data_IF_851376336800
#
_entry.id   IF_851376336800
#
_cell.length_a   1.000
_cell.length_b   1.000
_cell.length_c   1.000
_cell.angle_alpha   90.00
_cell.angle_beta   90.00
_cell.angle_gamma   90.00
#
_symmetry.space_group_name_H-M   'P 1'
#
loop_
_entity.id
_entity.type
_entity.pdbx_description
1 polymer ?
#
# COMPACT_ATOMS: atom_id res chain seq x y z
N UNK A 1 2.94 -13.07 -61.29
CA UNK A 1 2.70 -12.37 -60.14
C UNK A 1 2.37 -12.93 -59.00
N UNK A 2 2.86 -13.40 -58.56
CA UNK A 2 3.84 -12.74 -57.04
C UNK A 2 2.28 -12.50 -56.11
N UNK A 3 2.06 -13.40 -54.78
CA UNK A 3 2.22 -13.41 -54.01
C UNK A 3 2.50 -11.89 -52.91
N UNK A 4 1.38 -10.99 -53.64
CA UNK A 4 1.40 -9.67 -52.46
C UNK A 4 -0.27 -9.71 -51.74
N UNK A 5 -0.78 -10.57 -51.86
CA UNK A 5 -2.03 -10.06 -51.08
C UNK A 5 -2.22 -11.12 -49.95
N UNK A 6 -1.14 -11.97 -49.28
CA UNK A 6 -1.35 -12.61 -47.56
C UNK A 6 -0.45 -12.14 -46.88
N UNK A 7 0.73 -11.93 -47.34
CA UNK A 7 1.82 -11.16 -46.31
C UNK A 7 1.03 -9.56 -45.87
N UNK A 8 0.05 -8.98 -46.34
CA UNK A 8 -0.20 -7.63 -45.36
C UNK A 8 -1.30 -7.92 -44.64
N UNK A 9 -2.07 -9.28 -44.82
CA UNK A 9 -2.88 -9.37 -43.57
C UNK A 9 -2.30 -10.09 -42.15
N UNK A 10 -0.97 -10.47 -42.70
CA UNK A 10 -0.01 -10.65 -41.43
C UNK A 10 0.62 -9.80 -40.79
N UNK A 11 0.65 -8.69 -41.21
CA UNK A 11 1.58 -7.27 -41.00
C UNK A 11 0.42 -6.87 -39.85
N UNK A 12 -0.92 -6.67 -40.15
CA UNK A 12 -1.58 -6.19 -39.79
C UNK A 12 -2.57 -6.66 -38.43
N UNK A 13 -2.19 -7.96 -38.45
CA UNK A 13 -2.70 -8.64 -37.05
C UNK A 13 -1.41 -8.89 -36.29
N UNK A 14 -0.27 -8.36 -36.45
CA UNK A 14 1.22 -8.48 -35.38
C UNK A 14 1.32 -7.73 -34.89
N UNK A 15 0.96 -5.91 -35.74
CA UNK A 15 0.78 -4.34 -34.89
C UNK A 15 -0.48 -4.15 -34.26
N UNK A 16 -1.65 -5.39 -33.59
CA UNK A 16 -2.27 -5.09 -32.97
C UNK A 16 -1.92 -6.44 -31.24
N UNK A 17 -0.91 -6.96 -31.53
CA UNK A 17 -0.56 -8.24 -30.25
C UNK A 17 0.38 -7.29 -29.76
N UNK A 18 0.72 -6.34 -30.22
CA UNK A 18 1.62 -5.22 -28.95
C UNK A 18 0.96 -4.50 -28.05
N UNK A 19 -0.27 -4.45 -28.57
CA UNK A 19 -1.29 -3.62 -26.86
C UNK A 19 -0.43 -4.26 -25.84
N UNK A 20 0.26 -3.54 -25.09
CA UNK A 20 1.14 -3.40 -23.61
C UNK A 20 -0.14 -3.78 -23.06
N UNK A 21 -0.87 -4.47 -22.77
CA UNK A 21 -2.00 -4.43 -21.38
C UNK A 21 -0.61 -3.62 -20.60
N UNK A 22 -0.62 -2.47 -20.18
CA UNK A 22 -0.05 -1.78 -18.93
C UNK A 22 -1.16 -2.63 -18.15
N UNK A 23 -1.46 -3.70 -17.58
CA UNK A 23 -1.13 -4.40 -16.31
C UNK A 23 -0.67 -2.82 -15.27
N UNK A 24 -1.66 -1.85 -14.83
CA UNK A 24 -0.97 -1.14 -14.31
C UNK A 24 -1.19 -1.47 -12.82
N UNK A 25 -0.28 -2.01 -12.24
CA UNK A 25 0.17 -2.50 -11.01
C UNK A 25 -0.75 -1.27 -10.03
N UNK A 26 -2.04 -1.21 -9.91
CA UNK A 26 -2.95 -0.37 -9.22
C UNK A 26 -2.80 -0.96 -8.22
N UNK A 27 -2.31 -0.19 -7.21
CA UNK A 27 -2.72 0.02 -5.98
C UNK A 27 -4.05 -0.66 -5.48
N UNK A 28 -4.50 -1.82 -4.92
CA UNK A 28 -5.60 -1.75 -4.78
C UNK A 28 -6.35 -1.27 -3.46
N UNK A 29 -6.01 -0.59 -3.16
CA UNK A 29 -6.20 0.24 -1.45
C UNK A 29 -7.27 0.90 -2.58
N UNK A 30 -8.55 0.92 -1.04
CA UNK A 30 -9.14 1.95 -0.77
C UNK A 30 -9.76 2.48 0.08
N UNK A 31 -10.43 3.76 0.73
CA UNK A 31 -10.58 4.01 2.09
C UNK A 31 -11.53 5.18 1.77
N UNK A 32 -12.08 5.29 3.16
CA UNK A 32 -13.65 6.48 2.82
C UNK A 32 -13.35 7.46 3.20
N UNK A 33 -13.86 8.29 2.18
CA UNK A 33 -14.16 9.69 2.13
C UNK A 33 -15.94 10.03 2.10
N UNK A 34 -16.71 9.45 2.99
CA UNK A 34 -17.58 9.63 3.09
C UNK A 34 -18.01 10.76 3.73
N UNK A 35 -18.87 12.17 4.27
CA UNK A 35 -19.17 13.05 5.03
C UNK A 35 -19.34 12.34 6.42
N UNK A 36 -20.12 11.36 7.05
CA UNK A 36 -19.96 10.95 7.68
C UNK A 36 -19.01 9.53 8.78
N UNK A 37 -17.73 9.66 7.72
CA UNK A 37 -16.58 9.37 7.90
C UNK A 37 -16.41 7.70 7.75
N UNK A 38 -17.57 7.34 7.73
CA UNK A 38 -17.81 5.74 7.97
C UNK A 38 -18.40 4.81 6.65
N UNK A 39 -17.79 3.65 6.08
CA UNK A 39 -19.06 2.79 4.88
C UNK A 39 -19.22 1.79 5.89
N UNK A 40 -20.55 1.31 5.67
CA UNK A 40 -21.71 0.35 6.11
C UNK A 40 -20.65 -1.01 4.61
N UNK A 41 -20.68 -1.96 5.54
CA UNK A 41 -20.49 -3.06 4.58
C UNK A 41 -21.48 -4.02 4.98
N UNK A 42 -21.67 -4.44 3.79
CA UNK A 42 -22.85 -5.72 4.05
C UNK A 42 -22.58 -6.66 3.30
N UNK A 43 -23.90 -7.83 3.27
CA UNK A 43 -23.46 -8.79 2.60
C UNK A 43 -23.71 -9.06 1.03
N UNK A 44 -24.07 -10.08 0.68
CA UNK A 44 -24.29 -10.63 -0.82
C UNK A 44 -25.67 -10.32 -1.02
N UNK A 45 -26.16 -10.04 -2.34
CA UNK A 45 -27.62 -9.62 -2.70
C UNK A 45 -28.93 -9.64 -2.34
N UNK A 46 -28.85 -11.06 -1.39
CA UNK A 46 -29.99 -11.28 -1.27
C UNK A 46 -30.30 -10.48 0.11
N UNK A 47 -29.54 -10.07 0.54
CA UNK A 47 -30.03 -9.41 2.21
C UNK A 47 -29.13 -7.53 1.92
N UNK A 48 -29.41 -7.30 1.80
CA UNK A 48 -28.52 -5.97 1.16
C UNK A 48 -29.35 -4.74 2.47
N UNK A 49 -30.28 -5.21 3.39
CA UNK A 49 -30.81 -4.50 4.50
C UNK A 49 -29.71 -4.56 5.98
N UNK A 50 -29.02 -5.40 5.47
CA UNK A 50 -27.91 -6.51 6.93
C UNK A 50 -26.76 -5.82 6.58
N UNK A 51 -26.14 -5.28 7.85
CA UNK A 51 -25.14 -4.14 7.87
C UNK A 51 -24.76 -5.65 8.71
N UNK A 52 -23.42 -5.85 8.20
CA UNK A 52 -21.99 -6.41 8.91
C UNK A 52 -20.92 -6.26 9.72
N UNK A 53 -20.41 -4.74 9.02
CA UNK A 53 -19.53 -4.50 9.70
C UNK A 53 -19.83 -2.66 9.21
N UNK A 54 -18.86 -1.85 9.67
CA UNK A 54 -18.72 -0.73 9.28
C UNK A 54 -17.11 -0.17 9.37
N UNK A 55 -16.66 0.11 8.30
CA UNK A 55 -15.62 0.73 7.44
C UNK A 55 -14.94 2.52 8.05
N UNK A 56 -14.27 2.87 8.88
CA UNK A 56 -13.92 4.31 9.30
C UNK A 56 -13.11 4.75 8.99
N UNK A 57 -13.18 5.67 8.45
CA UNK A 57 -11.91 7.06 8.28
C UNK A 57 -11.40 7.19 9.35
N UNK A 58 -12.00 7.51 10.50
CA UNK A 58 -11.43 8.10 12.16
C UNK A 58 -10.51 7.00 12.86
N UNK A 59 -10.61 5.70 12.30
CA UNK A 59 -9.76 4.85 12.68
C UNK A 59 -8.58 4.25 11.86
N UNK A 60 -8.81 5.13 10.66
CA UNK A 60 -7.87 4.57 9.37
C UNK A 60 -7.85 3.55 8.59
N UNK A 61 -9.40 3.02 8.55
CA UNK A 61 -9.34 1.69 8.27
C UNK A 61 -9.55 1.94 6.76
N UNK A 62 -8.66 0.84 6.13
CA UNK A 62 -8.12 0.44 5.08
C UNK A 62 -8.96 -0.89 4.57
N UNK A 63 -9.44 -0.73 3.22
CA UNK A 63 -9.98 -2.42 2.54
C UNK A 63 -9.16 -2.53 1.28
N UNK A 64 -8.90 -3.74 0.57
CA UNK A 64 -8.59 -3.91 -0.80
C UNK A 64 -9.71 -4.39 -1.80
N UNK A 65 -9.62 -3.29 -2.71
CA UNK A 65 -10.49 -3.50 -3.77
C UNK A 65 -10.41 -5.08 -4.62
N UNK A 66 -11.49 -5.70 -4.65
CA UNK A 66 -11.38 -7.17 -5.04
C UNK A 66 -12.37 -6.78 -6.85
N UNK A 67 -13.25 -6.53 -7.01
CA UNK A 67 -14.06 -6.39 -8.24
C UNK A 67 -15.61 -5.36 -7.54
N UNK A 68 -16.20 -5.26 -9.49
CA UNK A 68 -17.39 -4.37 -8.83
C UNK A 68 -18.40 -5.70 -8.54
N UNK A 69 -19.27 -5.09 -7.83
CA UNK A 69 -20.60 -5.95 -7.36
C UNK A 69 -21.08 -6.68 -8.49
N UNK A 70 -21.75 -8.33 -8.49
CA UNK A 70 -22.42 -8.73 -9.38
C UNK A 70 -23.75 -8.24 -9.71
N UNK A 71 -24.35 -7.70 -11.00
CA UNK A 71 -25.19 -6.73 -11.31
C UNK A 71 -25.81 -5.73 -10.65
N UNK A 72 -24.94 -5.36 -10.14
CA UNK A 72 -24.55 -3.74 -9.15
C UNK A 72 -23.68 -2.87 -9.46
N UNK A 73 -23.71 -1.14 -10.39
CA UNK A 73 -23.12 -0.91 -10.45
C UNK A 73 -22.45 0.42 -9.50
N UNK A 74 -23.60 0.18 -8.39
CA UNK A 74 -23.11 0.91 -7.18
C UNK A 74 -21.97 0.77 -6.10
N UNK A 75 -22.01 -0.91 -6.25
CA UNK A 75 -21.38 -1.18 -4.90
C UNK A 75 -20.36 -2.25 -5.57
N UNK A 76 -19.08 -2.20 -4.63
CA UNK A 76 -17.86 -2.82 -4.86
C UNK A 76 -17.53 -3.80 -3.95
N UNK A 77 -17.52 -5.10 -4.32
CA UNK A 77 -16.87 -6.10 -3.23
C UNK A 77 -15.27 -5.46 -2.61
N UNK A 78 -15.00 -5.99 -1.64
CA UNK A 78 -13.80 -5.61 -1.00
C UNK A 78 -13.38 -6.93 -0.52
N UNK A 79 -11.94 -6.79 0.21
CA UNK A 79 -11.78 -7.50 1.20
C UNK A 79 -10.99 -6.44 2.55
N UNK A 80 -11.16 -7.00 4.18
CA UNK A 80 -10.98 -5.74 4.56
C UNK A 80 -10.06 -6.99 5.81
N UNK A 81 -9.22 -6.16 6.82
CA UNK A 81 -8.84 -7.03 8.16
C UNK A 81 -9.87 -7.05 9.43
N UNK A 82 -9.71 -8.28 10.34
CA UNK A 82 -10.25 -8.53 10.96
C UNK A 82 -9.61 -7.38 12.24
N UNK A 83 -10.80 -6.10 12.55
CA UNK A 83 -10.35 -5.76 13.50
C UNK A 83 -10.00 -6.09 14.84
N UNK A 84 -8.60 -5.24 14.93
CA UNK A 84 -7.82 -5.56 16.70
C UNK A 84 -8.82 -4.58 17.44
N UNK A 85 -9.48 -4.80 18.34
CA UNK A 85 -10.07 -3.76 19.04
C UNK A 85 -9.52 -3.98 20.58
N UNK A 86 -8.38 -3.80 20.60
CA UNK A 86 -6.90 -3.37 21.55
C UNK A 86 -6.85 -2.21 21.22
N UNK A 87 -6.62 -1.50 22.21
CA UNK A 87 -6.13 0.00 22.31
C UNK A 87 -4.52 0.38 22.14
N UNK A 88 -4.30 -0.42 20.42
CA UNK A 88 -2.71 0.28 20.55
C UNK A 88 -2.18 0.76 19.93
N UNK A 89 -1.70 1.64 20.05
CA UNK A 89 -0.85 3.14 19.25
C UNK A 89 -0.78 2.23 17.60
N UNK A 90 -0.76 1.19 17.67
CA UNK A 90 -0.25 0.57 16.18
C UNK A 90 -1.05 -0.69 16.10
N UNK A 91 -1.32 -1.27 14.82
CA UNK A 91 -1.95 -2.45 14.51
C UNK A 91 -1.08 -2.68 12.56
N UNK A 92 -0.64 -3.69 12.86
CA UNK A 92 -0.58 -4.99 11.99
C UNK A 92 -1.13 -5.88 11.00
N UNK A 93 -1.69 -5.51 10.14
CA UNK A 93 -2.98 -6.84 9.69
C UNK A 93 -1.86 -7.76 8.88
N UNK A 94 -1.41 -8.53 8.34
CA UNK A 94 -0.56 -8.98 7.57
C UNK A 94 -1.69 -10.37 6.81
N UNK A 95 -3.01 -10.46 7.05
CA UNK A 95 -4.17 -11.54 7.06
C UNK A 95 -5.62 -10.56 6.53
N UNK A 96 -5.58 -10.65 5.34
CA UNK A 96 -6.89 -9.84 4.53
C UNK A 96 -8.15 -10.69 4.69
N UNK A 97 -8.92 -11.28 5.44
CA UNK A 97 -10.07 -12.49 5.52
C UNK A 97 -11.32 -12.26 5.38
N UNK A 98 -11.39 -10.68 6.03
CA UNK A 98 -13.41 -10.26 6.13
C UNK A 98 -13.82 -9.51 4.77
N UNK A 99 -14.50 -9.97 4.23
CA UNK A 99 -15.27 -9.65 2.86
C UNK A 99 -16.96 -9.19 2.81
N UNK A 100 -17.32 -8.32 2.11
CA UNK A 100 -18.17 -7.65 1.73
C UNK A 100 -18.36 -6.50 0.86
N UNK A 101 -20.02 -5.94 0.75
CA UNK A 101 -19.83 -4.93 -0.25
C UNK A 101 -19.99 -3.44 0.43
N UNK A 102 -19.36 -2.74 -0.01
CA UNK A 102 -19.56 -0.61 0.10
C UNK A 102 -20.02 -0.23 -1.31
N UNK A 103 -20.60 0.90 -0.56
CA UNK A 103 -21.14 1.68 -1.81
C UNK A 103 -19.60 2.27 -2.31
N UNK A 104 -19.81 2.19 -3.51
CA UNK A 104 -18.57 3.63 -4.29
C UNK A 104 -18.83 4.80 -3.87
N UNK A 105 -19.73 5.42 -3.86
CA UNK A 105 -20.10 6.71 -3.75
C UNK A 105 -19.17 7.49 -2.16
N UNK A 106 -19.16 6.18 -1.21
CA UNK A 106 -18.73 6.70 0.35
C UNK A 106 -17.23 6.35 0.40
N UNK A 107 -16.42 6.28 -1.09
CA UNK A 107 -15.19 5.31 -0.67
C UNK A 107 -14.45 6.51 -2.44
N UNK A 108 -12.87 6.16 -1.73
CA UNK A 108 -11.95 6.42 -3.12
C UNK A 108 -10.71 5.47 -2.79
N UNK A 109 -10.37 5.47 -4.06
CA UNK A 109 -9.11 4.40 -4.59
C UNK A 109 -7.90 5.72 -4.18
N UNK A 110 -7.04 5.26 -3.53
CA UNK A 110 -5.83 6.25 -3.47
C UNK A 110 -4.68 6.84 -4.05
N UNK A 111 -5.69 5.84 -5.08
CA UNK A 111 -4.46 5.95 -6.59
C UNK A 111 -4.95 7.61 -6.99
N UNK A 112 -6.15 7.94 -6.94
CA UNK A 112 -7.27 9.19 -7.19
C UNK A 112 -7.07 10.22 -6.28
N UNK A 113 -6.49 10.03 -5.00
CA UNK A 113 -6.20 10.99 -3.86
C UNK A 113 -4.96 11.96 -4.28
N UNK A 114 -4.82 13.16 -3.92
CA UNK A 114 -3.79 14.09 -4.00
C UNK A 114 -2.95 13.17 -3.47
N UNK A 115 -1.86 13.66 -4.35
CA UNK A 115 -0.52 12.90 -4.09
C UNK A 115 0.52 13.72 -3.93
N UNK A 116 1.70 13.42 -2.73
CA UNK A 116 2.64 14.20 -2.87
C UNK A 116 3.67 14.11 -3.08
N UNK A 117 4.39 15.18 -3.89
CA UNK A 117 5.86 15.07 -4.82
C UNK A 117 6.88 14.72 -4.45
N UNK A 118 7.34 13.67 -5.11
CA UNK A 118 8.49 12.68 -4.32
C UNK A 118 10.15 13.41 -4.99
N UNK A 119 10.92 13.31 -4.10
CA UNK A 119 12.01 13.64 -4.44
C UNK A 119 13.08 12.85 -3.73
N UNK A 120 14.76 12.85 -3.92
CA UNK A 120 15.29 11.91 -3.12
C UNK A 120 16.37 12.93 -2.46
N UNK A 121 16.58 12.47 -1.39
CA UNK A 121 17.65 13.53 -0.44
C UNK A 121 19.17 13.39 -1.32
N UNK A 122 19.71 14.53 -1.05
CA UNK A 122 21.22 14.90 -1.82
C UNK A 122 21.84 13.51 -1.89
N UNK A 123 21.72 12.60 -0.73
CA UNK A 123 22.98 11.27 -0.93
C UNK A 123 22.15 9.93 -1.11
N UNK A 124 21.00 10.78 -1.69
CA UNK A 124 20.52 9.41 -2.44
C UNK A 124 19.51 7.98 -1.39
N UNK A 125 19.68 8.25 -0.28
CA UNK A 125 19.76 7.42 1.10
C UNK A 125 17.92 7.74 1.08
N UNK A 126 17.44 8.44 1.00
CA UNK A 126 16.18 8.70 1.63
C UNK A 126 15.13 9.24 0.38
N UNK A 127 14.09 8.97 0.50
CA UNK A 127 12.58 9.13 -0.40
C UNK A 127 12.03 10.42 0.70
N UNK A 128 11.77 11.27 0.15
CA UNK A 128 11.53 12.50 0.54
C UNK A 128 9.76 12.85 -0.60
N UNK A 129 8.72 12.56 -0.09
CA UNK A 129 7.30 13.07 -0.50
C UNK A 129 6.64 14.35 0.21
N UNK A 130 6.56 15.67 -0.36
CA UNK A 130 6.08 16.94 0.11
C UNK A 130 4.72 16.97 -0.72
N UNK A 131 3.99 17.37 0.73
CA UNK A 131 2.56 18.06 0.00
C UNK A 131 2.81 19.46 -0.27
N UNK A 132 2.27 19.44 -1.79
CA UNK A 132 2.39 20.69 -3.07
C UNK A 132 1.35 21.19 -3.35
N UNK A 133 0.17 20.66 -2.72
CA UNK A 133 -1.34 21.23 -3.32
C UNK A 133 -1.64 22.30 -2.87
N UNK A 134 -1.10 22.64 -1.86
CA UNK A 134 -1.08 24.12 -1.38
C UNK A 134 -0.09 25.52 -1.87
N UNK A 135 0.50 26.24 -2.75
CA UNK A 135 1.42 26.77 -3.23
C UNK A 135 1.75 27.63 -1.83
N UNK A 136 0.66 28.65 -1.67
CA UNK A 136 0.82 29.68 -0.33
C UNK A 136 1.58 28.88 0.94
N UNK A 137 1.32 27.43 1.18
CA UNK A 137 2.39 27.56 2.52
C UNK A 137 4.34 26.91 2.33
N UNK A 138 4.91 28.10 2.75
CA UNK A 138 6.09 28.12 2.76
C UNK A 138 6.51 26.54 2.45
N UNK A 139 7.74 25.88 1.94
CA UNK A 139 7.97 24.96 1.63
C UNK A 139 9.04 24.12 2.79
N UNK A 140 9.33 25.09 3.79
CA UNK A 140 10.01 24.19 5.41
C UNK A 140 8.59 24.26 5.53
N UNK A 141 7.34 24.59 5.61
CA UNK A 141 6.11 24.29 6.75
C UNK A 141 5.11 23.34 5.79
N UNK A 142 5.39 22.95 4.03
CA UNK A 142 4.70 22.11 4.18
C UNK A 142 4.78 20.21 4.52
N UNK A 143 3.95 19.67 4.69
CA UNK A 143 3.98 17.99 4.87
C UNK A 143 4.78 17.47 4.48
N UNK A 144 5.63 16.78 4.89
CA UNK A 144 6.42 15.94 4.07
C UNK A 144 6.42 14.54 5.22
N UNK A 145 6.82 13.58 3.85
CA UNK A 145 7.16 12.26 4.49
C UNK A 145 8.64 11.26 3.77
N UNK A 146 9.16 11.23 4.87
CA UNK A 146 10.58 11.22 4.80
C UNK A 146 11.01 9.78 5.12
N UNK A 147 11.27 9.02 4.25
CA UNK A 147 11.53 7.68 4.14
C UNK A 147 13.09 7.36 4.21
N UNK A 148 13.71 6.86 5.36
CA UNK A 148 15.26 6.90 5.59
C UNK A 148 15.36 4.81 5.19
N UNK A 149 16.26 4.73 3.72
CA UNK A 149 16.33 2.97 3.55
C UNK A 149 18.16 3.03 3.74
N UNK A 150 18.52 2.05 4.76
CA UNK A 150 19.51 1.61 5.14
C UNK A 150 19.80 0.63 4.79
N UNK A 151 21.16 -0.07 4.95
CA UNK A 151 21.70 -1.59 4.25
C UNK A 151 21.12 -2.44 5.78
N UNK A 152 20.77 -3.63 6.06
CA UNK A 152 20.18 -4.55 6.86
C UNK A 152 21.57 -5.09 7.84
N UNK A 153 21.14 -5.23 8.91
CA UNK A 153 21.74 -5.98 9.78
C UNK A 153 21.40 -7.08 10.21
N UNK A 154 20.68 -7.54 9.38
CA UNK A 154 19.60 -8.87 9.42
C UNK A 154 20.42 -10.01 9.36
N UNK A 155 21.56 -9.93 8.79
CA UNK A 155 22.69 -11.38 8.93
C UNK A 155 23.27 -11.51 10.02
N UNK A 156 23.58 -10.41 11.35
CA UNK A 156 23.96 -10.58 12.58
C UNK A 156 23.11 -11.11 13.11
N UNK A 157 21.66 -11.41 13.54
CA UNK A 157 20.10 -11.81 13.78
C UNK A 157 19.58 -12.81 13.86
N UNK A 158 19.13 -13.34 14.96
CA UNK A 158 18.91 -14.60 14.82
C UNK A 158 17.62 -15.08 14.07
N UNK A 159 17.92 -15.93 13.78
CA UNK A 159 16.71 -16.30 12.35
C UNK A 159 15.92 -17.61 12.50
N UNK A 160 15.04 -17.71 12.64
CA UNK A 160 13.80 -18.90 12.69
C UNK A 160 13.41 -18.96 11.28
N UNK A 161 13.45 -20.55 11.13
CA UNK A 161 13.05 -21.14 9.73
C UNK A 161 11.84 -22.15 9.88
N UNK A 162 11.55 -22.52 8.59
CA UNK A 162 10.24 -23.42 8.91
C UNK A 162 10.88 -25.01 7.87
N UNK A 163 9.76 -26.19 8.33
CA UNK A 163 10.47 -26.45 7.59
C UNK A 163 11.17 -27.07 5.92
N UNK A 164 10.80 -26.16 5.36
CA UNK A 164 10.95 -25.88 3.95
C UNK A 164 12.44 -25.48 3.71
N UNK A 165 12.86 -24.43 4.72
CA UNK A 165 13.50 -23.74 4.90
C UNK A 165 13.94 -22.01 4.85
N UNK A 166 12.24 -21.85 4.70
CA UNK A 166 11.97 -20.33 4.93
C UNK A 166 12.40 -19.52 6.11
N UNK A 167 12.76 -18.46 5.80
CA UNK A 167 13.49 -17.74 7.04
C UNK A 167 11.64 -16.87 7.64
N UNK A 168 11.12 -17.83 8.89
CA UNK A 168 9.76 -16.76 8.51
C UNK A 168 9.93 -16.11 9.79
N UNK A 169 11.16 -15.81 10.63
CA UNK A 169 11.23 -15.11 11.87
C UNK A 169 12.85 -14.30 12.11
N UNK A 170 13.10 -13.20 12.37
CA UNK A 170 14.40 -12.60 12.38
C UNK A 170 14.24 -11.83 13.77
N UNK A 171 14.84 -12.27 14.67
CA UNK A 171 14.85 -11.77 16.42
C UNK A 171 13.34 -11.71 16.73
N UNK A 172 12.60 -12.69 16.58
CA UNK A 172 11.56 -13.37 17.55
C UNK A 172 10.15 -12.54 16.59
N UNK A 173 10.54 -11.21 15.30
CA UNK A 173 9.35 -11.31 14.86
C UNK A 173 9.26 -11.30 13.16
N UNK A 174 8.02 -12.00 12.89
CA UNK A 174 8.16 -12.62 11.47
C UNK A 174 8.55 -11.51 10.34
N UNK A 175 8.84 -11.75 9.35
CA UNK A 175 9.42 -11.45 8.36
C UNK A 175 9.24 -10.79 7.00
N UNK A 176 9.53 -9.97 6.30
CA UNK A 176 8.70 -9.75 4.34
C UNK A 176 9.50 -9.44 3.72
N UNK A 177 9.89 -9.64 2.80
CA UNK A 177 10.28 -9.58 1.54
C UNK A 177 11.78 -10.53 1.66
N UNK A 178 11.87 -11.87 2.26
CA UNK A 178 12.85 -12.46 2.11
C UNK A 178 12.46 -14.17 1.98
N UNK A 179 12.68 -15.18 1.32
CA UNK A 179 12.21 -16.59 1.34
C UNK A 179 13.59 -17.11 2.17
N UNK A 180 14.33 -18.52 1.67
CA UNK A 180 15.60 -18.89 2.28
C UNK A 180 16.28 -18.76 2.60
N UNK A 181 17.27 -17.57 2.10
CA UNK A 181 18.07 -17.01 2.49
C UNK A 181 17.97 -15.59 2.32
N UNK A 182 19.16 -14.43 3.31
CA UNK A 182 18.98 -13.11 3.29
C UNK A 182 19.85 -13.10 1.74
N UNK A 183 19.21 -11.77 1.12
CA UNK A 183 19.54 -11.35 -0.42
C UNK A 183 21.11 -10.38 0.17
N UNK A 184 22.66 -10.41 -0.44
CA UNK A 184 23.44 -9.91 -0.16
C UNK A 184 23.35 -8.14 -0.69
N UNK A 185 23.53 -7.64 0.55
CA UNK A 185 23.68 -6.00 0.04
C UNK A 185 21.96 -5.78 0.68
N UNK A 186 21.16 -6.31 1.21
CA UNK A 186 19.90 -6.09 1.63
C UNK A 186 19.54 -4.95 2.61
N UNK A 187 18.86 -4.36 2.05
CA UNK A 187 17.85 -2.75 2.85
C UNK A 187 16.93 -3.24 3.82
N UNK A 188 17.01 -1.69 4.32
CA UNK A 188 15.78 -2.03 5.25
C UNK A 188 15.34 -0.45 5.63
N UNK A 189 13.98 -0.95 6.13
CA UNK A 189 13.70 0.94 6.45
C UNK A 189 14.18 0.84 7.68
N UNK A 190 15.01 1.98 7.83
CA UNK A 190 15.41 2.51 9.23
C UNK A 190 14.31 3.71 9.90
N UNK A 191 13.69 4.61 9.13
CA UNK A 191 12.97 5.65 9.93
C UNK A 191 11.47 5.80 8.77
N UNK A 192 10.56 5.95 9.37
CA UNK A 192 9.56 7.15 8.38
C UNK A 192 9.21 8.16 9.08
N UNK A 193 9.52 9.36 8.97
CA UNK A 193 9.25 10.51 9.74
C UNK A 193 7.92 11.28 8.81
N UNK A 194 6.81 11.49 9.98
CA UNK A 194 5.85 12.88 9.24
C UNK A 194 6.10 14.11 10.02
N UNK A 195 6.61 15.40 8.96
CA UNK A 195 6.82 16.57 9.36
C UNK A 195 5.18 16.81 8.59
N UNK A 196 4.77 17.95 9.96
CA UNK A 196 3.88 18.78 9.60
C UNK A 196 3.57 19.95 9.87
N UNK A 197 3.12 21.06 9.97
CA UNK A 197 3.25 22.30 10.51
C UNK A 197 2.87 22.42 12.24
N UNK A 198 4.10 22.72 13.20
CA UNK A 198 3.58 22.54 14.35
C UNK A 198 3.86 20.95 15.23
N UNK A 199 4.15 19.88 14.49
CA UNK A 199 4.16 18.63 14.46
C UNK A 199 5.16 18.10 13.70
N UNK A 200 6.07 17.09 14.63
CA UNK A 200 6.95 16.07 13.50
C UNK A 200 6.59 14.60 14.36
N UNK A 201 6.59 13.61 13.68
CA UNK A 201 6.65 12.60 14.44
C UNK A 201 7.25 11.32 13.62
N UNK A 202 7.62 10.28 14.70
CA UNK A 202 8.36 9.03 13.86
C UNK A 202 7.33 7.46 14.25
N UNK A 203 7.57 6.81 13.11
CA UNK A 203 6.87 5.66 12.95
C UNK A 203 7.58 5.05 14.32
N UNK A 204 6.52 4.07 14.93
CA UNK A 204 6.86 3.14 16.30
C UNK A 204 7.88 2.22 15.24
N UNK A 205 8.61 1.41 16.00
CA UNK A 205 9.54 0.32 15.53
C UNK A 205 8.63 -0.94 15.01
N UNK A 206 7.76 -1.11 15.43
CA UNK A 206 6.95 -2.19 15.02
C UNK A 206 5.80 -1.97 13.68
N UNK A 207 6.18 -0.59 13.35
CA UNK A 207 5.41 0.14 11.66
C UNK A 207 6.76 -0.26 10.86
N UNK A 208 7.93 -0.31 11.15
CA UNK A 208 8.83 -0.91 10.27
C UNK A 208 9.83 -1.80 10.41
N UNK A 209 9.80 -2.64 11.38
CA UNK A 209 10.33 -3.75 11.72
C UNK A 209 10.29 -5.06 10.75
N UNK A 210 11.56 -5.56 10.46
CA UNK A 210 11.63 -6.44 9.07
C UNK A 210 10.75 -6.87 7.96
N UNK A 211 10.82 -5.32 7.83
CA UNK A 211 10.03 -5.13 6.01
C UNK A 211 11.27 -4.95 5.25
N UNK A 212 11.73 -5.96 4.89
CA UNK A 212 13.42 -6.25 3.59
C UNK A 212 12.86 -5.50 2.25
N UNK A 213 14.01 -5.49 1.73
CA UNK A 213 14.01 -4.75 0.14
C UNK A 213 13.23 -4.11 0.04
N UNK A 214 12.70 -2.73 1.29
CA UNK A 214 12.00 -1.66 0.60
C UNK A 214 12.40 -0.94 -0.93
N UNK A 215 11.60 -0.64 -1.32
CA UNK A 215 11.92 0.39 -3.23
C UNK A 215 12.52 1.34 -2.78
N UNK A 216 13.36 2.01 -3.77
CA UNK A 216 13.71 3.33 -3.91
C UNK A 216 12.83 4.29 -5.51
N UNK A 217 12.24 3.26 -6.16
CA UNK A 217 11.59 3.57 -7.27
C UNK A 217 10.20 4.25 -7.17
N UNK A 218 10.11 5.79 -7.30
CA UNK A 218 8.86 6.06 -7.32
C UNK A 218 7.64 5.73 -7.85
N UNK A 219 7.60 4.36 -8.73
CA UNK A 219 6.57 3.91 -9.11
C UNK A 219 6.01 3.14 -8.20
N UNK A 220 6.59 2.77 -7.65
CA UNK A 220 6.34 1.15 -6.44
C UNK A 220 6.21 2.12 -5.40
N UNK A 221 6.47 3.18 -5.09
CA UNK A 221 6.26 4.04 -3.80
C UNK A 221 5.56 5.04 -3.84
N UNK A 222 4.24 5.76 -2.92
CA UNK A 222 3.76 6.70 -2.91
C UNK A 222 3.18 7.46 -1.77
N UNK A 223 2.71 8.03 -2.08
CA UNK A 223 1.91 9.31 -0.42
C UNK A 223 0.88 10.13 -1.45
N UNK A 224 -0.23 9.53 -0.25
CA UNK A 224 -1.38 10.41 -0.63
C UNK A 224 -2.09 11.20 0.53
N UNK A 225 -3.11 12.10 0.45
CA UNK A 225 -3.61 12.51 1.45
C UNK A 225 -5.00 12.75 1.61
N UNK A 226 -6.08 12.21 1.70
CA UNK A 226 -7.47 12.55 1.89
C UNK A 226 -7.75 14.11 2.46
N UNK A 227 -6.80 14.48 3.81
CA UNK A 227 -6.63 15.47 4.11
C UNK A 227 -5.45 15.89 4.72
N UNK A 228 -5.12 17.19 5.86
CA UNK A 228 -3.89 17.51 6.52
C UNK A 228 -3.58 16.57 7.42
N UNK A 229 -4.66 15.46 7.80
CA UNK A 229 -4.49 14.48 8.94
C UNK A 229 -4.48 13.41 8.50
N UNK A 230 -4.59 12.96 7.85
CA UNK A 230 -4.88 11.30 7.17
C UNK A 230 -4.30 11.46 5.55
N UNK A 231 -3.48 10.61 5.93
CA UNK A 231 -2.42 10.81 4.62
C UNK A 231 -2.31 9.17 4.61
N UNK A 232 -1.82 8.83 3.84
CA UNK A 232 -1.24 7.13 3.40
C UNK A 232 -0.06 7.25 2.46
N UNK A 233 0.29 6.02 3.04
CA UNK A 233 1.79 5.23 2.57
C UNK A 233 1.90 4.36 1.85
N UNK A 234 1.89 4.18 0.77
CA UNK A 234 2.03 2.83 0.00
C UNK A 234 3.39 2.26 -0.74
N UNK A 235 4.16 1.63 -0.65
CA UNK A 235 4.71 0.72 -0.98
C UNK A 235 5.00 -0.20 -1.70
N UNK A 236 5.47 -1.10 -2.55
CA UNK A 236 5.49 -2.06 -3.27
C UNK A 236 7.11 -2.66 -3.30
N UNK A 237 7.39 -3.61 -1.96
CA UNK A 237 8.84 -4.35 -1.70
C UNK A 237 9.04 -5.65 -2.39
N UNK A 238 10.37 -5.98 -2.15
CA UNK A 238 10.63 -7.05 -2.07
C UNK A 238 10.64 -7.49 -3.77
N UNK A 239 11.04 -8.67 -4.34
CA UNK A 239 11.47 -9.06 -5.86
C UNK A 239 10.82 -10.66 -5.42
N UNK A 240 10.20 -10.87 -7.00
CA UNK A 240 10.26 -11.79 -7.55
C UNK A 240 8.92 -12.67 -6.44
N UNK A 241 8.83 -13.92 -6.25
CA UNK A 241 8.24 -14.58 -5.03
C UNK A 241 7.95 -14.00 -3.76
N UNK A 242 8.80 -12.83 -3.44
CA UNK A 242 8.82 -12.49 -1.72
C UNK A 242 8.37 -11.26 -2.25
N UNK A 243 8.12 -10.68 -3.13
CA UNK A 243 7.72 -8.96 -3.34
C UNK A 243 6.33 -8.91 -2.76
N UNK A 244 5.83 -7.96 -1.66
CA UNK A 244 4.77 -7.54 -1.05
C UNK A 244 4.39 -6.18 -1.36
N UNK A 245 3.08 -5.39 -1.09
CA UNK A 245 2.51 -4.33 -0.57
C UNK A 245 2.53 -4.45 0.56
N UNK A 246 2.49 -3.09 1.43
CA UNK A 246 2.26 -2.43 2.35
C UNK A 246 2.15 -1.15 2.40
N UNK A 247 0.89 -0.78 3.07
CA UNK A 247 0.04 0.02 2.93
C UNK A 247 -0.06 0.59 4.67
N UNK A 248 0.08 1.88 5.07
CA UNK A 248 0.09 2.21 6.36
C UNK A 248 -1.00 3.82 5.94
N UNK A 249 -1.94 3.63 7.30
CA UNK A 249 -2.69 4.84 7.26
C UNK A 249 -2.31 5.47 8.24
N UNK A 250 -1.83 6.85 8.50
CA UNK A 250 -1.56 8.14 8.90
C UNK A 250 -2.25 8.97 9.58
N UNK A 251 -2.29 9.17 10.49
CA UNK A 251 -3.72 10.12 11.80
C UNK A 251 -2.64 10.80 12.52
N UNK A 252 -2.96 12.18 11.88
CA UNK A 252 -2.31 13.26 12.53
C UNK A 252 -0.92 12.93 12.73
N UNK A 253 -0.09 12.43 11.83
CA UNK A 253 1.31 12.46 11.53
C UNK A 253 2.42 11.03 12.34
N UNK A 254 0.94 10.18 13.16
CA UNK A 254 1.36 9.30 13.49
C UNK A 254 0.64 7.80 12.76
N UNK A 255 1.48 6.90 12.62
CA UNK A 255 1.01 5.58 11.70
C UNK A 255 0.29 5.06 12.77
N UNK A 256 -1.15 4.65 12.67
CA UNK A 256 -1.76 3.89 13.40
C UNK A 256 -2.34 2.97 12.71
N UNK A 257 -2.25 2.08 11.84
CA UNK A 257 -2.02 1.17 10.96
C UNK A 257 -1.71 0.43 9.80
N UNK A 258 -1.29 -0.63 10.04
CA UNK A 258 -0.55 -0.59 8.36
C UNK A 258 -1.34 -2.32 7.74
N UNK A 259 -1.32 -2.40 6.85
CA UNK A 259 -1.30 -3.50 6.12
C UNK A 259 -0.45 -3.99 5.18
N UNK A 260 -0.18 -5.70 5.61
CA UNK A 260 0.92 -6.04 4.47
C UNK A 260 -0.09 -7.37 3.62
N UNK A 261 0.31 -6.93 2.25
CA UNK A 261 -0.65 -7.62 0.74
C UNK A 261 0.23 -8.26 0.31
N UNK A 262 1.38 -9.88 0.77
CA UNK A 262 1.28 -10.63 -0.57
C UNK A 262 0.56 -10.61 -1.95
N UNK A 263 1.18 -10.44 -3.25
CA UNK A 263 0.09 -10.56 -4.15
C UNK A 263 0.89 -11.68 -4.92
N UNK A 264 0.26 -13.12 -4.05
CA UNK A 264 0.05 -14.12 -5.18
C UNK A 264 -0.68 -13.90 -6.42
N UNK A 265 -0.60 -12.86 -7.24
CA UNK A 265 -1.07 -12.85 -8.67
C UNK A 265 0.03 -11.73 -9.57
#
# INVERSE_FOLDING_TARGET
>A
MISLNKAFYISIFSLFSLASVKAQNKVPFGVVKAEEGYAMVRVHKDDYRKIVDKIRMKTGDVFVYVKPAPGETEWIWIKYPEKDDTDKPFVRYDSITKEGMVNKNRIVFVDQLPKFTPSKSKNGKSLIFTDDTNPKIPGNQRTKVIIDIYPSYAHIKKQEKDAEGNIIKIDKQKTWGIGKELPEGMTEIKSIRVQQPGRGSVFVRDAIKNLFQPTMDFDNVGVTALDQDHIFLYMINGSGENRYVTFWSIKQGAAISQIIYKNPE
#
